data_IF_472429296735
#
_entry.id   IF_472429296735
#
_cell.length_a   1.000
_cell.length_b   1.000
_cell.length_c   1.000
_cell.angle_alpha   90.00
_cell.angle_beta   90.00
_cell.angle_gamma   90.00
#
_symmetry.space_group_name_H-M   'P 1'
#
loop_
_entity.id
_entity.type
_entity.pdbx_description
1 polymer ?
#
# COMPACT_ATOMS: atom_id res chain seq x y z
N UNK A 1 12.82 -6.03 0.67
CA UNK A 1 11.30 -5.39 0.50
C UNK A 1 11.28 -5.60 -0.85
N UNK A 2 9.59 -6.57 -0.73
CA UNK A 2 9.06 -7.35 -1.91
C UNK A 2 7.91 -6.26 -2.53
N UNK A 3 7.82 -5.96 -3.80
CA UNK A 3 7.37 -5.25 -4.32
C UNK A 3 5.70 -5.96 -4.87
N UNK A 4 4.83 -5.68 -4.45
CA UNK A 4 3.72 -6.69 -4.66
C UNK A 4 2.73 -6.39 -6.13
N UNK A 5 2.71 -5.40 -6.40
CA UNK A 5 2.15 -4.79 -7.43
C UNK A 5 2.75 -3.40 -8.22
N UNK A 6 2.76 -3.32 -9.28
CA UNK A 6 2.80 -2.12 -10.25
C UNK A 6 2.31 -1.74 -11.25
N UNK A 7 1.19 -0.82 -10.76
CA UNK A 7 0.23 -0.04 -11.72
C UNK A 7 0.01 1.30 -12.15
N UNK A 8 -0.05 1.57 -13.88
CA UNK A 8 -0.20 2.66 -13.76
C UNK A 8 1.28 3.94 -13.32
N UNK A 9 2.76 3.16 -13.11
CA UNK A 9 3.63 3.97 -12.92
C UNK A 9 3.80 4.02 -10.92
N UNK A 10 2.83 3.24 -10.26
CA UNK A 10 3.18 3.13 -9.15
C UNK A 10 3.60 2.10 -8.68
N UNK A 11 3.78 1.96 -7.52
CA UNK A 11 4.44 0.70 -6.61
C UNK A 11 3.51 0.52 -5.53
N UNK A 12 3.35 -0.66 -5.30
CA UNK A 12 2.77 -1.04 -4.44
C UNK A 12 3.76 -2.43 -3.18
N UNK A 13 4.06 -1.74 -2.29
CA UNK A 13 5.32 -2.67 -1.57
C UNK A 13 4.70 -2.54 -0.24
N UNK A 14 5.48 -3.82 0.51
CA UNK A 14 5.82 -4.14 2.32
C UNK A 14 6.86 -3.54 2.51
N UNK A 15 7.28 -3.08 3.71
CA UNK A 15 8.30 -2.86 4.37
C UNK A 15 8.50 -3.86 5.21
N UNK A 16 9.83 -4.80 5.67
CA UNK A 16 10.50 -6.01 6.02
C UNK A 16 9.63 -6.03 7.49
N UNK A 17 10.11 -4.48 8.04
CA UNK A 17 10.15 -4.10 9.20
C UNK A 17 8.86 -3.95 10.47
N UNK A 18 7.84 -3.94 9.55
CA UNK A 18 6.50 -3.43 9.84
C UNK A 18 5.21 -4.79 10.23
N UNK A 19 5.66 -5.52 10.38
CA UNK A 19 4.59 -6.87 10.45
C UNK A 19 3.88 -6.92 11.52
N UNK A 20 4.32 -6.31 12.71
CA UNK A 20 3.39 -6.11 13.92
C UNK A 20 2.57 -5.23 14.42
N UNK A 21 2.82 -4.08 12.54
CA UNK A 21 1.45 -3.27 12.94
C UNK A 21 0.15 -3.91 11.77
N UNK A 22 -0.84 -3.36 12.32
CA UNK A 22 -1.84 -3.32 11.33
C UNK A 22 -1.46 -3.89 9.80
N UNK A 23 -2.20 -4.57 8.89
CA UNK A 23 -1.99 -4.84 7.47
C UNK A 23 -1.96 -3.43 7.21
N UNK A 24 -1.25 -3.26 6.06
CA UNK A 24 -1.16 -2.06 5.32
C UNK A 24 -0.03 -2.11 3.71
N UNK A 25 -0.25 -0.94 3.12
CA UNK A 25 0.57 -0.80 1.71
C UNK A 25 0.88 0.18 1.74
N UNK A 26 2.10 0.01 1.19
CA UNK A 26 2.85 1.48 0.98
C UNK A 26 2.80 1.58 -0.80
N UNK A 27 2.54 2.85 -1.03
CA UNK A 27 2.14 3.47 -2.51
C UNK A 27 2.67 4.05 -2.81
N UNK A 28 3.31 4.12 -4.17
CA UNK A 28 4.18 5.55 -4.40
C UNK A 28 4.72 5.26 -5.77
N UNK A 29 5.68 6.57 -6.04
CA UNK A 29 6.57 6.53 -7.42
C UNK A 29 7.54 7.57 -7.01
N UNK A 30 8.85 7.42 -7.31
CA UNK A 30 9.68 8.09 -6.73
C UNK A 30 9.90 8.91 -5.38
N UNK A 31 9.61 9.79 -5.34
CA UNK A 31 10.03 10.03 -3.84
C UNK A 31 9.04 10.78 -3.16
N UNK A 32 7.75 10.15 -3.53
CA UNK A 32 6.47 10.58 -3.23
C UNK A 32 5.62 9.24 -3.20
N UNK A 33 4.92 8.90 -1.99
CA UNK A 33 3.91 7.98 -1.14
C UNK A 33 3.12 7.98 -0.36
N UNK A 34 1.95 7.16 -0.44
CA UNK A 34 1.33 7.28 0.56
C UNK A 34 1.27 5.92 1.45
N UNK A 35 0.46 5.50 2.90
CA UNK A 35 0.59 4.29 3.42
C UNK A 35 -1.12 4.61 3.18
N UNK A 36 -1.59 3.29 3.16
CA UNK A 36 -3.05 3.04 3.38
C UNK A 36 -3.39 1.80 4.58
N UNK A 37 -4.16 1.66 5.46
CA UNK A 37 -4.64 0.48 6.13
C UNK A 37 -5.40 -0.48 5.32
N UNK A 38 -5.17 -1.18 5.37
CA UNK A 38 -6.09 -2.65 4.23
C UNK A 38 -7.53 -2.90 5.28
N UNK A 39 -8.25 -2.94 6.52
CA UNK A 39 -8.98 -2.97 7.16
C UNK A 39 -9.54 -2.31 8.00
N UNK A 40 -9.68 -1.08 7.68
CA UNK A 40 -10.72 -0.85 6.26
C UNK A 40 -9.51 0.08 6.03
N UNK A 41 -9.47 0.05 4.37
CA UNK A 41 -8.84 0.98 3.55
C UNK A 41 -8.93 2.95 3.75
N UNK A 42 -7.56 3.15 4.22
CA UNK A 42 -7.92 4.41 5.20
C UNK A 42 -6.34 4.87 5.00
N UNK A 43 -6.07 6.16 4.70
CA UNK A 43 -4.95 7.33 4.57
C UNK A 43 -4.16 6.87 6.00
N UNK A 44 -3.04 6.57 6.23
CA UNK A 44 -2.31 6.63 7.00
C UNK A 44 -1.79 7.47 7.41
N UNK A 45 -0.61 7.62 6.06
CA UNK A 45 0.37 8.46 6.04
C UNK A 45 0.92 9.18 4.26
N UNK A 46 1.36 10.10 4.39
CA UNK A 46 1.09 10.47 2.87
C UNK A 46 2.45 11.58 2.59
N UNK A 47 3.37 11.66 1.62
CA UNK A 47 4.20 12.63 1.13
C UNK A 47 4.47 12.60 0.22
N UNK A 48 4.24 13.99 -0.41
CA UNK A 48 4.08 14.75 -1.79
C UNK A 48 3.24 14.02 -2.34
N UNK A 49 2.26 13.42 -2.72
CA UNK A 49 1.10 13.07 -3.29
C UNK A 49 0.58 14.03 -3.06
N UNK A 50 -0.47 14.47 -4.59
CA UNK A 50 -1.41 15.61 -4.63
C UNK A 50 -2.79 14.61 -4.70
N UNK A 51 -3.91 15.59 -4.44
CA UNK A 51 -5.47 14.89 -4.03
C UNK A 51 -5.45 14.07 -5.05
N UNK A 52 -5.31 14.16 -6.35
CA UNK A 52 -5.41 13.47 -7.50
C UNK A 52 -4.97 11.94 -7.28
N UNK A 53 -4.21 11.71 -7.17
CA UNK A 53 -3.27 11.05 -6.68
C UNK A 53 -2.85 10.16 -6.30
N UNK A 54 -3.47 10.73 -4.62
CA UNK A 54 -4.47 10.07 -3.42
C UNK A 54 -5.57 9.39 -4.16
N UNK A 55 -6.33 10.11 -4.33
CA UNK A 55 -7.35 9.24 -4.70
C UNK A 55 -7.50 7.82 -5.93
N UNK A 56 -6.56 8.52 -6.82
CA UNK A 56 -5.92 6.97 -7.72
C UNK A 56 -5.40 5.66 -6.83
N UNK A 57 -4.29 6.49 -5.62
CA UNK A 57 -3.73 5.24 -5.44
C UNK A 57 -4.35 4.77 -4.23
N UNK A 58 -5.65 5.16 -3.52
CA UNK A 58 -6.29 4.84 -2.75
C UNK A 58 -7.77 3.65 -3.67
N UNK A 59 -7.98 3.70 -5.26
CA UNK A 59 -9.00 3.49 -5.54
C UNK A 59 -8.40 1.98 -6.12
N UNK A 60 -6.80 2.05 -6.53
CA UNK A 60 -6.35 0.70 -6.46
C UNK A 60 -6.13 0.35 -5.33
N UNK A 61 -5.72 0.26 -4.06
CA UNK A 61 -5.68 -0.09 -2.94
C UNK A 61 -6.98 -0.91 -2.20
N UNK A 62 -8.19 -0.16 -2.56
CA UNK A 62 -9.52 -0.72 -3.00
C UNK A 62 -9.48 -2.12 -3.92
N UNK A 63 -9.30 -1.74 -5.22
CA UNK A 63 -9.21 -2.70 -6.37
C UNK A 63 -8.37 -3.95 -5.33
N UNK A 64 -7.36 -4.12 -5.04
CA UNK A 64 -6.40 -4.80 -5.31
C UNK A 64 -6.24 -5.15 -3.10
N UNK A 65 -7.28 -4.97 -2.52
CA UNK A 65 -6.86 -4.64 -0.96
C UNK A 65 -7.31 -7.13 -0.94
N UNK A 66 -7.61 -7.23 -1.48
CA UNK A 66 -7.80 -9.00 -1.05
C UNK A 66 -6.47 -9.52 -1.08
N UNK A 67 -5.76 -8.94 -2.39
CA UNK A 67 -4.63 -10.03 -2.98
C UNK A 67 -3.51 -8.95 -2.00
N UNK A 68 -3.71 -7.92 -1.72
CA UNK A 68 -2.74 -7.33 -0.71
C UNK A 68 -2.89 -7.85 0.70
N UNK A 69 -4.05 -8.27 1.27
CA UNK A 69 -4.03 -8.82 2.24
C UNK A 69 -3.85 -10.59 2.26
N UNK A 70 -3.88 -10.82 0.71
CA UNK A 70 -3.29 -12.27 1.03
C UNK A 70 -1.68 -12.40 0.94
N UNK A 71 -0.89 -11.25 0.76
CA UNK A 71 0.53 -11.41 -0.03
C UNK A 71 1.00 -11.03 1.50
N UNK A 72 0.38 -10.09 2.48
CA UNK A 72 0.35 -9.72 3.83
C UNK A 72 0.74 -10.94 4.59
N UNK A 73 -0.32 -11.65 4.92
CA UNK A 73 -0.40 -13.01 5.34
C UNK A 73 0.53 -13.80 4.92
N UNK A 74 1.54 -14.50 3.73
CA UNK A 74 2.52 -14.60 3.10
C UNK A 74 3.70 -14.11 3.50
N UNK A 75 3.58 -13.29 3.48
CA UNK A 75 5.22 -12.75 3.81
C UNK A 75 5.17 -12.21 5.23
N UNK A 76 4.38 -12.03 6.19
CA UNK A 76 4.43 -12.11 7.82
C UNK A 76 4.06 -13.55 8.58
N UNK A 77 3.80 -14.19 8.15
CA UNK A 77 2.83 -15.41 8.39
C UNK A 77 1.84 -15.11 9.62
N UNK A 78 1.16 -14.32 9.22
CA UNK A 78 -0.06 -13.74 10.12
C UNK A 78 -1.63 -14.51 9.59
#
# INVERSE_FOLDING_TARGET
MPTVLRVRGYWFVFFSLEGREPAHIHVGNAERYAKFWLEPVELADALGLKTPELSRARLLTIQHRIDFLEKWREYFGT
#
